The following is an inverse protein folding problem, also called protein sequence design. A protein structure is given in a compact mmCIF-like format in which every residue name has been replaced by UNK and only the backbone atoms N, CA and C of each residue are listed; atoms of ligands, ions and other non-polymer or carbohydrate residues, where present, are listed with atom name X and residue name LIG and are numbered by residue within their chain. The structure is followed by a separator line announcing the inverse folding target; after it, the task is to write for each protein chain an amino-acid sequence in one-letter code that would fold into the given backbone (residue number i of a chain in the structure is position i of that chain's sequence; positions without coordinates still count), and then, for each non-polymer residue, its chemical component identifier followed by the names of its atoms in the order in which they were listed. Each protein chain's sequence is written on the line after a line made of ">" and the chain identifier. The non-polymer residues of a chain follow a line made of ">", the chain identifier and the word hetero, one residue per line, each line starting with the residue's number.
data_IF_123843772757
#
_entry.id   IF_123843772757
#
_cell.length_a   1.000
_cell.length_b   1.000
_cell.length_c   1.000
_cell.angle_alpha   90.00
_cell.angle_beta   90.00
_cell.angle_gamma   90.00
#
_symmetry.space_group_name_H-M   'P 1'
#
loop_
_entity.id
_entity.type
_entity.pdbx_description
1 polymer ?
#
# COMPACT_ATOMS: atom_id res chain seq x y z
N UNK A 1 -2.32 -8.96 14.27
CA UNK A 1 -3.13 -9.06 13.01
C UNK A 1 -3.07 -7.21 12.42
N UNK A 2 -2.45 -7.38 11.04
CA UNK A 2 -2.47 -6.34 10.27
C UNK A 2 -3.09 -5.35 9.61
N UNK A 3 -2.89 -3.62 10.09
CA UNK A 3 -4.12 -2.62 10.11
C UNK A 3 -4.63 -3.03 8.51
N UNK A 4 -4.00 -3.58 7.72
CA UNK A 4 -5.02 -3.92 6.52
C UNK A 4 -6.22 -4.81 6.45
N UNK A 5 -5.60 -6.13 7.21
CA UNK A 5 -6.80 -7.04 7.35
C UNK A 5 -7.61 -6.43 8.18
N UNK A 6 -7.58 -5.29 9.01
CA UNK A 6 -8.39 -5.65 10.28
C UNK A 6 -9.39 -4.28 9.61
N UNK A 7 -8.76 -3.40 8.84
CA UNK A 7 -9.64 -2.29 7.91
C UNK A 7 -9.67 -1.12 8.70
N UNK A 8 -7.94 -1.06 9.63
CA UNK A 8 -7.39 0.05 10.24
C UNK A 8 -6.68 1.06 9.30
N UNK A 9 -6.70 2.22 9.97
CA UNK A 9 -5.84 3.27 8.62
C UNK A 9 -4.61 3.25 9.17
N UNK A 10 -3.58 3.26 8.05
CA UNK A 10 -2.31 3.43 7.95
C UNK A 10 -1.79 4.32 7.26
N UNK A 11 -1.30 5.25 8.38
CA UNK A 11 -0.35 6.40 8.21
C UNK A 11 1.08 5.96 8.12
N UNK A 12 2.13 6.34 6.88
CA UNK A 12 3.10 5.96 6.09
C UNK A 12 3.58 6.97 5.81
N UNK A 13 5.27 7.23 6.77
CA UNK A 13 6.22 8.32 6.81
C UNK A 13 7.51 7.60 6.27
N UNK A 14 8.21 8.60 6.19
CA UNK A 14 9.48 8.30 5.00
C UNK A 14 9.70 6.85 4.15
N UNK A 15 8.89 7.16 3.24
CA UNK A 15 8.55 6.25 2.16
C UNK A 15 10.08 5.07 1.33
N UNK A 16 10.76 5.85 2.02
CA UNK A 16 12.24 5.28 0.89
C UNK A 16 12.61 3.90 1.46
N UNK A 17 12.49 3.12 2.78
CA UNK A 17 12.64 1.93 2.61
C UNK A 17 11.38 1.14 2.34
N UNK A 18 10.31 1.38 2.18
CA UNK A 18 8.98 0.55 2.12
C UNK A 18 8.81 0.52 0.83
N UNK A 19 8.86 1.80 -0.15
CA UNK A 19 8.01 1.20 -1.43
C UNK A 19 7.61 0.23 -2.22
N UNK A 20 9.15 -0.41 -2.29
CA UNK A 20 8.76 -1.96 -2.66
C UNK A 20 7.95 -2.66 -2.01
N UNK A 21 8.29 -2.76 -1.08
CA UNK A 21 7.12 -3.85 -0.32
C UNK A 21 5.79 -4.09 -0.40
N UNK A 22 5.33 -2.32 -0.66
CA UNK A 22 3.88 -2.02 -0.24
C UNK A 22 3.37 -1.86 -2.16
N UNK A 23 3.87 -1.57 -2.93
CA UNK A 23 3.53 -1.80 -4.59
C UNK A 23 2.24 -2.12 -4.91
N UNK A 24 2.75 -3.55 -4.88
CA UNK A 24 1.76 -4.34 -5.34
C UNK A 24 -0.05 -3.89 -4.57
N UNK A 25 0.79 -3.70 -3.14
CA UNK A 25 -0.52 -3.03 -2.23
C UNK A 25 -1.50 -1.33 -3.36
N UNK A 26 -0.50 -0.44 -3.20
CA UNK A 26 -1.04 0.30 -3.49
C UNK A 26 -1.11 0.75 -5.27
N UNK A 27 -1.30 -0.67 -5.88
CA UNK A 27 -1.17 -0.51 -7.52
C UNK A 27 -2.69 -1.07 -7.37
N UNK A 28 -3.42 -1.52 -6.59
CA UNK A 28 -4.83 -2.35 -6.43
C UNK A 28 -5.18 -3.16 -6.98
N UNK A 29 -4.24 -4.10 -7.91
CA UNK A 29 -3.74 -5.09 -8.47
C UNK A 29 -4.72 -6.29 -7.31
N UNK A 30 -5.63 -6.19 -6.79
CA UNK A 30 -6.23 -7.19 -5.84
C UNK A 30 -6.87 -8.87 -6.61
N UNK A 31 -6.06 -9.81 -6.07
CA UNK A 31 -7.37 -11.03 -6.32
C UNK A 31 -7.89 -11.14 -5.48
N UNK A 32 -9.18 -11.16 -6.21
CA UNK A 32 -10.59 -11.08 -6.07
C UNK A 32 -11.02 -12.38 -6.29
N UNK A 33 -11.32 -13.00 -5.13
CA UNK A 33 -11.75 -14.30 -4.57
C UNK A 33 -13.13 -14.12 -4.17
N UNK A 34 -14.19 -13.40 -3.95
CA UNK A 34 -15.29 -13.36 -4.18
C UNK A 34 -15.67 -11.69 -3.54
N UNK A 35 -17.13 -11.07 -3.68
CA UNK A 35 -17.43 -9.82 -4.05
C UNK A 35 -17.02 -8.86 -2.99
N UNK A 36 -16.89 -9.35 -1.69
CA UNK A 36 -15.54 -8.70 -0.93
C UNK A 36 -14.57 -9.42 -0.28
N UNK A 37 -13.78 -10.00 -1.09
CA UNK A 37 -12.79 -10.47 -0.37
C UNK A 37 -11.99 -10.69 -1.49
N UNK A 38 -11.36 -9.63 -1.06
CA UNK A 38 -9.72 -9.04 -1.86
C UNK A 38 -8.30 -9.52 -1.18
N UNK A 39 -7.35 -9.89 -2.04
CA UNK A 39 -6.19 -10.37 -1.38
C UNK A 39 -5.02 -9.67 -2.26
N UNK A 40 -3.84 -9.12 -1.45
CA UNK A 40 -2.43 -8.10 -1.95
C UNK A 40 -1.81 -9.13 -1.85
N UNK A 41 -0.29 -9.07 -2.39
CA UNK A 41 0.93 -9.96 -2.07
C UNK A 41 1.82 -8.51 -1.90
N UNK A 42 2.44 -8.92 -0.65
CA UNK A 42 3.38 -7.70 0.09
C UNK A 42 5.00 -8.41 -0.45
N UNK A 43 5.63 -7.23 -0.55
CA UNK A 43 6.84 -8.04 -0.59
C UNK A 43 7.69 -7.77 0.42
N UNK A 44 8.32 -8.63 1.07
CA UNK A 44 9.10 -8.54 2.28
C UNK A 44 10.60 -8.72 2.28
N UNK A 45 11.62 -7.94 1.72
CA UNK A 45 13.09 -8.90 1.25
C UNK A 45 12.65 -9.84 0.35
N UNK A 46 13.69 -10.57 -0.22
CA UNK A 46 13.84 -11.01 -1.74
C UNK A 46 12.82 -12.83 -1.50
N UNK A 47 12.33 -12.74 -0.06
CA UNK A 47 11.89 -14.53 -0.57
C UNK A 47 10.28 -14.41 0.19
N UNK A 48 9.88 -13.34 0.95
CA UNK A 48 8.86 -13.87 1.58
C UNK A 48 7.50 -12.87 0.60
N UNK A 49 6.97 -13.24 0.25
CA UNK A 49 5.44 -12.29 -0.41
C UNK A 49 4.35 -13.08 0.31
N UNK A 50 4.13 -12.77 1.41
CA UNK A 50 2.49 -13.26 1.93
C UNK A 50 1.64 -12.52 0.97
N UNK A 51 0.49 -13.12 0.83
CA UNK A 51 -0.43 -13.05 0.66
C UNK A 51 -1.61 -12.62 1.75
N UNK A 52 -1.97 -11.28 1.59
CA UNK A 52 -3.19 -10.59 2.66
C UNK A 52 -4.11 -10.31 2.17
N UNK A 53 -4.99 -10.26 3.23
CA UNK A 53 -6.56 -10.13 2.92
C UNK A 53 -6.53 -8.63 2.91
N UNK A 54 -7.44 -7.59 1.78
CA UNK A 54 -7.32 -6.19 2.20
C UNK A 54 -9.33 -6.33 2.32
N UNK A 55 -9.20 -5.67 3.35
CA UNK A 55 -10.49 -5.34 4.22
C UNK A 55 -10.98 -3.91 4.01
N UNK A 56 -11.76 -3.70 2.80
CA UNK A 56 -12.77 -3.27 2.01
C UNK A 56 -12.82 -1.75 3.12
N UNK A 57 -12.57 -1.47 4.19
CA UNK A 57 -12.28 -0.49 5.04
C UNK A 57 -11.07 0.25 4.83
N UNK A 58 -10.28 -0.22 4.70
CA UNK A 58 -8.61 -0.15 4.77
C UNK A 58 -8.78 1.09 3.84
N UNK A 59 -7.52 2.01 4.81
CA UNK A 59 -7.44 3.37 4.37
C UNK A 59 -5.69 3.52 4.48
N UNK A 60 -4.78 3.96 3.21
CA UNK A 60 -3.56 4.16 3.67
C UNK A 60 -3.13 5.82 3.18
N UNK A 61 -2.60 6.26 4.26
CA UNK A 61 -2.01 7.32 4.41
C UNK A 61 -0.72 7.80 4.10
N UNK A 62 -0.52 8.58 3.27
CA UNK A 62 0.92 8.48 2.76
C UNK A 62 1.31 10.26 3.27
N UNK A 63 2.45 10.26 4.26
CA UNK A 63 2.53 11.66 4.66
C UNK A 63 4.07 11.76 4.19
N UNK A 64 4.33 12.76 3.49
CA UNK A 64 6.07 13.18 2.91
C UNK A 64 5.76 14.40 3.15
N UNK A 65 7.50 14.91 2.96
CA UNK A 65 7.65 16.61 3.16
C UNK A 65 7.18 17.11 1.64
N UNK A 66 6.84 17.64 1.13
CA UNK A 66 6.41 18.61 0.19
C UNK A 66 7.63 18.72 -0.44
N UNK A 67 8.85 19.11 -0.29
CA UNK A 67 10.29 19.27 -0.49
C UNK A 67 10.60 17.68 -1.45
N UNK A 68 10.08 16.76 -0.88
CA UNK A 68 10.75 15.20 -1.39
C UNK A 68 9.81 15.44 -1.67
N UNK A 69 7.87 15.76 -2.82
CA UNK A 69 7.55 15.56 -4.09
C UNK A 69 7.97 15.94 -4.85
N UNK A 70 8.94 16.37 -5.46
CA UNK A 70 9.40 16.56 -6.58
C UNK A 70 10.41 15.05 -7.08
N UNK A 71 10.99 14.88 -6.02
CA UNK A 71 11.71 13.63 -5.70
C UNK A 71 10.83 12.12 -6.42
N UNK A 72 9.93 12.17 -5.77
CA UNK A 72 9.08 11.02 -5.96
C UNK A 72 9.16 10.65 -6.61
N UNK A 73 8.86 9.04 -7.07
CA UNK A 73 8.70 8.18 -8.47
C UNK A 73 7.02 8.63 -9.03
N UNK A 74 6.83 9.47 -10.04
CA UNK A 74 5.54 9.63 -10.92
C UNK A 74 4.75 8.38 -10.57
N UNK A 75 5.03 7.39 -10.87
CA UNK A 75 4.08 6.28 -10.26
C UNK A 75 3.27 5.69 -8.97
N UNK A 76 4.01 6.28 -7.97
CA UNK A 76 3.59 6.39 -6.78
C UNK A 76 2.61 7.70 -6.63
N UNK A 77 3.15 8.76 -6.86
CA UNK A 77 2.18 9.93 -7.00
C UNK A 77 0.99 9.70 -7.76
N UNK A 78 0.85 9.10 -9.01
CA UNK A 78 -0.40 8.70 -9.73
C UNK A 78 -1.27 7.56 -9.09
N UNK A 79 -0.55 7.33 -7.87
CA UNK A 79 -1.64 6.09 -6.85
C UNK A 79 -2.25 6.68 -5.84
N UNK A 80 -2.09 7.64 -5.39
CA UNK A 80 -2.39 8.61 -4.39
C UNK A 80 -3.47 9.33 -4.48
N UNK A 81 -4.88 9.70 -4.32
CA UNK A 81 -5.25 11.31 -4.56
C UNK A 81 -4.78 12.29 -3.67
N UNK A 82 -4.06 13.35 -4.25
CA UNK A 82 -3.79 14.41 -3.36
C UNK A 82 -5.13 15.29 -2.63
N UNK A 83 -5.10 15.15 -1.76
CA UNK A 83 -5.86 15.99 -0.82
C UNK A 83 -5.58 17.17 -0.16
#
# INVERSE_FOLDING_TARGET
>A
MMCVEVGRPLILTDLEIIYGSLYDLWDQNYIVESKDKYFTRVTFGAYVNPMLYVSPNFKCILVMDENKLALADPPLLNRFQIG
#
